data_IF_782258320680
#
_entry.id   IF_782258320680
#
_cell.length_a   1.000
_cell.length_b   1.000
_cell.length_c   1.000
_cell.angle_alpha   90.00
_cell.angle_beta   90.00
_cell.angle_gamma   90.00
#
_symmetry.space_group_name_H-M   'P 1'
#
loop_
_entity.id
_entity.type
_entity.pdbx_description
1 polymer ?
#
# COMPACT_ATOMS: atom_id res chain seq x y z
N UNK A 1 16.23 0.64 -53.89
CA UNK A 1 17.26 0.88 -53.79
C UNK A 1 17.88 0.42 -52.09
N UNK A 2 18.98 -0.62 -51.71
CA UNK A 2 19.91 -1.16 -51.97
C UNK A 2 21.01 0.03 -51.24
N UNK A 3 21.76 -0.08 -50.32
CA UNK A 3 22.48 -1.46 -49.76
C UNK A 3 23.32 -1.31 -48.06
N UNK A 4 22.89 -2.93 -47.97
CA UNK A 4 23.52 -3.52 -46.55
C UNK A 4 24.84 -3.90 -47.13
N UNK A 5 25.76 -3.71 -45.73
CA UNK A 5 26.73 -4.42 -45.72
C UNK A 5 28.05 -3.95 -45.97
N UNK A 6 29.61 -4.00 -44.86
CA UNK A 6 30.48 -4.21 -45.21
C UNK A 6 31.16 -4.81 -43.99
N UNK A 7 31.88 -5.35 -43.64
CA UNK A 7 32.78 -6.39 -42.22
C UNK A 7 34.20 -5.61 -42.79
N UNK A 8 34.90 -5.79 -41.39
CA UNK A 8 35.78 -6.62 -41.14
C UNK A 8 37.23 -5.76 -40.91
N UNK A 9 38.31 -6.09 -40.16
CA UNK A 9 39.60 -5.86 -40.03
C UNK A 9 40.23 -5.18 -38.73
N UNK A 10 41.19 -5.03 -38.00
CA UNK A 10 42.06 -5.89 -37.18
C UNK A 10 42.83 -5.61 -35.93
N UNK A 11 42.74 -6.32 -35.24
CA UNK A 11 43.89 -7.00 -34.70
C UNK A 11 45.15 -6.77 -34.67
N UNK A 12 46.33 -6.82 -33.69
CA UNK A 12 47.37 -6.53 -33.47
C UNK A 12 47.51 -5.47 -32.81
N UNK A 13 48.57 -5.08 -32.17
CA UNK A 13 49.59 -5.93 -31.21
C UNK A 13 50.62 -5.44 -30.24
N UNK A 14 51.20 -6.49 -29.07
CA UNK A 14 52.50 -6.10 -28.89
C UNK A 14 53.44 -5.19 -28.56
N UNK A 15 53.57 -4.86 -27.11
CA UNK A 15 55.41 -5.12 -26.92
C UNK A 15 55.24 -4.73 -25.24
N UNK A 16 55.39 -6.20 -24.44
CA UNK A 16 57.01 -6.97 -24.58
C UNK A 16 58.13 -6.12 -23.43
N UNK A 17 58.36 -6.95 -22.67
CA UNK A 17 59.54 -7.47 -22.14
C UNK A 17 60.70 -6.80 -21.48
N UNK A 18 61.25 -6.86 -20.32
CA UNK A 18 62.54 -7.91 -20.36
C UNK A 18 63.17 -7.92 -18.92
N UNK A 19 63.49 -9.11 -18.14
CA UNK A 19 65.18 -9.06 -17.62
C UNK A 19 65.53 -8.09 -16.51
N UNK A 20 66.28 -8.05 -15.36
CA UNK A 20 66.71 -9.55 -14.69
C UNK A 20 68.44 -8.88 -13.74
N UNK A 21 68.60 -9.28 -12.70
CA UNK A 21 69.47 -10.00 -11.83
C UNK A 21 70.51 -8.71 -11.35
N UNK A 22 71.22 -8.99 -10.38
CA UNK A 22 72.11 -8.70 -9.41
C UNK A 22 73.08 -7.34 -9.10
N UNK A 23 72.90 -6.92 -7.82
CA UNK A 23 74.25 -7.31 -6.86
C UNK A 23 74.26 -6.53 -5.44
N UNK A 24 74.58 -7.15 -4.23
CA UNK A 24 75.43 -6.92 -3.48
C UNK A 24 74.52 -6.26 -1.98
N UNK A 25 74.89 -6.88 -0.79
CA UNK A 25 75.26 -7.36 0.26
C UNK A 25 75.26 -5.71 1.12
N UNK A 26 74.30 -5.53 2.00
CA UNK A 26 75.08 -5.75 3.79
C UNK A 26 74.41 -5.96 4.72
N UNK A 27 74.50 -6.27 5.74
CA UNK A 27 74.22 -7.38 6.93
C UNK A 27 74.27 -6.24 8.23
N UNK A 28 73.19 -5.51 9.09
CA UNK A 28 73.78 -5.12 10.40
C UNK A 28 71.99 -5.10 11.03
N UNK A 29 71.67 -6.09 12.23
CA UNK A 29 72.13 -6.23 13.67
C UNK A 29 72.10 -5.27 14.23
N UNK A 30 70.36 -5.75 15.18
CA UNK A 30 70.13 -4.59 16.53
C UNK A 30 68.59 -4.15 16.01
N UNK A 31 68.29 -3.62 16.95
CA UNK A 31 67.23 -4.00 18.20
C UNK A 31 66.02 -4.60 18.55
N UNK A 32 65.83 -4.73 19.71
CA UNK A 32 64.22 -5.53 19.99
C UNK A 32 63.70 -4.00 19.96
N UNK A 33 61.75 -4.73 19.76
CA UNK A 33 60.62 -3.68 20.21
C UNK A 33 59.63 -4.59 20.81
N UNK A 34 59.04 -4.88 21.95
CA UNK A 34 58.09 -5.66 22.63
C UNK A 34 56.75 -5.02 22.43
N UNK A 35 56.37 -4.47 21.14
CA UNK A 35 54.89 -4.06 21.07
C UNK A 35 54.26 -4.72 20.24
N UNK A 36 54.30 -5.16 19.17
CA UNK A 36 53.52 -6.22 18.13
C UNK A 36 52.63 -7.13 18.30
N UNK A 37 53.24 -7.81 19.68
CA UNK A 37 52.24 -9.34 20.21
C UNK A 37 50.50 -8.93 20.91
N UNK A 38 50.69 -7.57 21.02
CA UNK A 38 49.23 -7.19 22.13
C UNK A 38 48.20 -6.80 21.24
N UNK A 39 48.62 -6.39 19.80
CA UNK A 39 47.77 -6.04 19.07
C UNK A 39 46.97 -6.62 18.57
N UNK A 40 47.86 -8.07 17.95
CA UNK A 40 47.28 -9.28 17.07
C UNK A 40 46.50 -10.25 18.26
N UNK A 41 47.09 -10.26 19.74
CA UNK A 41 46.06 -11.19 20.62
C UNK A 41 44.75 -10.33 21.09
N UNK A 42 44.46 -8.61 21.38
CA UNK A 42 43.46 -8.56 21.13
C UNK A 42 42.51 -8.39 19.89
N UNK A 43 42.71 -8.58 18.77
CA UNK A 43 41.95 -8.93 17.40
C UNK A 43 41.78 -10.17 16.73
N UNK A 44 42.51 -10.98 17.76
CA UNK A 44 42.21 -12.27 18.04
C UNK A 44 41.22 -13.21 19.08
N UNK A 45 40.98 -12.41 20.03
CA UNK A 45 40.31 -12.65 21.03
C UNK A 45 39.24 -11.86 20.58
N UNK A 46 38.79 -10.56 20.00
CA UNK A 46 37.55 -10.05 19.52
C UNK A 46 37.24 -11.32 18.70
N UNK A 47 37.68 -11.79 17.74
CA UNK A 47 37.66 -12.71 16.58
C UNK A 47 36.87 -14.16 17.08
N UNK A 48 37.54 -14.73 18.18
CA UNK A 48 37.00 -15.61 18.45
C UNK A 48 35.90 -15.95 19.77
N UNK A 49 35.61 -14.18 20.57
CA UNK A 49 34.45 -14.05 20.76
C UNK A 49 33.56 -14.09 20.16
N UNK A 50 33.59 -13.23 18.94
CA UNK A 50 32.54 -13.62 17.95
C UNK A 50 31.89 -14.80 17.48
N UNK A 51 33.15 -15.71 16.97
CA UNK A 51 32.98 -17.06 16.75
C UNK A 51 32.73 -17.76 17.67
N UNK A 52 32.75 -17.79 18.77
CA UNK A 52 31.84 -18.54 19.85
C UNK A 52 30.70 -17.68 20.04
N UNK A 53 30.30 -16.81 19.87
CA UNK A 53 28.57 -16.32 19.85
C UNK A 53 28.11 -16.60 18.64
N UNK A 54 28.92 -16.64 17.78
CA UNK A 54 28.05 -17.25 16.53
C UNK A 54 27.95 -18.37 16.50
N UNK A 55 28.78 -19.30 17.08
CA UNK A 55 28.50 -20.96 17.53
C UNK A 55 27.61 -20.98 18.05
N UNK A 56 27.51 -20.55 19.33
CA UNK A 56 26.19 -20.87 20.52
C UNK A 56 25.03 -20.19 19.48
N UNK A 57 24.70 -19.27 18.76
CA UNK A 57 23.59 -18.87 18.08
C UNK A 57 23.58 -19.74 17.50
N UNK A 58 24.47 -20.45 16.64
CA UNK A 58 24.40 -21.90 15.28
C UNK A 58 23.79 -22.89 16.17
N UNK A 59 23.95 -23.13 17.43
CA UNK A 59 23.59 -24.03 18.47
C UNK A 59 22.04 -24.04 18.88
N UNK A 60 21.59 -22.80 19.39
CA UNK A 60 20.59 -22.28 19.56
C UNK A 60 19.24 -22.47 18.53
N UNK A 61 19.91 -21.96 17.21
CA UNK A 61 18.79 -21.98 16.31
C UNK A 61 18.83 -23.53 15.80
N UNK A 62 19.59 -24.53 15.64
CA UNK A 62 19.83 -25.94 15.44
C UNK A 62 18.96 -26.80 16.57
N UNK A 63 18.98 -26.32 17.83
CA UNK A 63 18.06 -26.92 18.69
C UNK A 63 16.77 -26.12 18.69
N UNK A 64 16.30 -24.98 18.75
CA UNK A 64 15.21 -24.75 18.30
C UNK A 64 14.09 -25.35 16.72
N UNK A 65 15.20 -25.33 15.82
CA UNK A 65 14.52 -26.30 14.66
C UNK A 65 14.25 -27.69 14.68
N UNK A 66 15.36 -28.28 15.84
CA UNK A 66 15.22 -29.84 15.79
C UNK A 66 13.94 -30.09 16.74
N UNK A 67 13.81 -28.80 17.47
CA UNK A 67 12.55 -29.01 18.23
C UNK A 67 11.16 -28.65 17.72
N UNK A 68 11.24 -27.74 16.80
CA UNK A 68 10.26 -27.57 15.57
C UNK A 68 9.89 -28.73 14.71
N UNK A 69 10.86 -29.02 14.55
CA UNK A 69 10.60 -30.34 13.59
C UNK A 69 10.41 -31.48 14.31
N UNK A 70 10.65 -31.92 15.51
CA UNK A 70 9.98 -33.27 16.44
C UNK A 70 8.75 -32.58 16.67
N UNK A 71 8.21 -31.83 16.67
CA UNK A 71 7.09 -31.36 17.13
C UNK A 71 5.89 -31.51 16.18
N UNK A 72 7.01 -31.86 14.78
CA UNK A 72 5.78 -31.60 13.04
C UNK A 72 5.39 -30.53 13.16
N UNK A 73 5.86 -28.76 13.74
CA UNK A 73 5.46 -28.07 12.83
C UNK A 73 6.52 -27.25 12.13
N UNK A 74 7.90 -28.24 11.32
CA UNK A 74 8.39 -27.30 9.86
C UNK A 74 7.49 -27.40 9.09
N UNK A 75 6.73 -28.11 8.54
CA UNK A 75 5.51 -28.00 7.58
C UNK A 75 4.51 -27.45 7.65
N UNK A 76 4.26 -26.60 8.88
CA UNK A 76 3.20 -25.87 9.16
C UNK A 76 3.96 -24.17 8.76
N UNK A 77 4.84 -23.89 9.67
CA UNK A 77 5.62 -22.63 8.94
C UNK A 77 6.19 -22.30 8.16
N UNK A 78 6.37 -23.50 7.22
CA UNK A 78 6.48 -23.44 5.76
C UNK A 78 6.04 -22.97 5.11
N UNK A 79 4.02 -23.86 4.96
CA UNK A 79 3.47 -23.39 4.62
C UNK A 79 2.70 -21.86 4.81
N UNK A 80 2.67 -21.36 6.28
CA UNK A 80 2.48 -19.68 6.88
C UNK A 80 3.31 -19.08 5.61
N UNK A 81 5.19 -19.53 5.79
CA UNK A 81 5.98 -18.58 5.01
C UNK A 81 5.89 -18.75 3.42
N UNK A 82 4.90 -19.67 2.89
CA UNK A 82 4.28 -19.62 1.73
C UNK A 82 3.08 -18.84 1.41
N UNK A 83 2.33 -18.27 2.30
CA UNK A 83 1.51 -17.81 2.23
C UNK A 83 1.66 -16.56 2.54
N UNK A 84 2.41 -15.68 3.00
CA UNK A 84 2.03 -14.53 3.52
C UNK A 84 2.94 -13.75 2.08
N UNK A 85 3.40 -14.25 1.00
CA UNK A 85 4.19 -13.37 0.17
C UNK A 85 2.80 -13.13 -1.09
N UNK A 86 1.64 -14.26 -1.03
CA UNK A 86 0.54 -14.66 -1.78
C UNK A 86 -0.31 -13.16 -1.13
N UNK A 87 -0.32 -13.19 0.04
CA UNK A 87 -1.28 -12.25 0.64
C UNK A 87 -0.90 -10.91 0.22
N UNK A 88 0.58 -10.58 0.37
CA UNK A 88 1.01 -9.17 -0.42
C UNK A 88 0.93 -8.96 -1.48
N UNK A 89 0.62 -9.82 -2.70
CA UNK A 89 0.45 -9.99 -4.05
C UNK A 89 -0.76 -9.32 -4.18
N UNK A 90 -1.75 -10.24 -3.20
CA UNK A 90 -3.56 -10.15 -3.25
C UNK A 90 -3.79 -8.56 -2.87
N UNK A 91 -2.89 -7.93 -2.03
CA UNK A 91 -3.13 -6.58 -1.14
C UNK A 91 -2.50 -5.49 -2.58
N UNK A 92 -1.88 -5.82 -3.14
CA UNK A 92 -0.93 -4.99 -3.95
C UNK A 92 -2.22 -5.08 -5.29
N UNK A 93 -2.89 -5.81 -5.71
CA UNK A 93 -3.69 -6.11 -6.51
C UNK A 93 -4.90 -4.89 -6.17
N UNK A 94 -5.47 -5.51 -4.81
CA UNK A 94 -6.25 -4.33 -4.45
C UNK A 94 -6.41 -2.86 -4.19
N UNK A 95 -4.77 -2.38 -4.11
CA UNK A 95 -4.54 -1.06 -4.39
C UNK A 95 -4.20 -0.62 -5.99
N UNK A 96 -3.78 -1.11 -6.85
CA UNK A 96 -3.88 -1.16 -7.70
C UNK A 96 -5.24 -1.22 -8.92
N UNK A 97 -6.35 -1.95 -8.28
CA UNK A 97 -7.48 -1.86 -8.64
C UNK A 97 -8.22 -0.60 -8.11
N UNK A 98 -8.08 -0.08 -6.90
CA UNK A 98 -8.86 1.10 -6.71
C UNK A 98 -8.24 2.20 -6.48
N UNK A 99 -6.88 2.34 -7.23
CA UNK A 99 -6.31 3.73 -7.86
C UNK A 99 -6.87 3.75 -9.28
N UNK A 100 -7.10 2.43 -10.13
CA UNK A 100 -7.63 2.71 -11.32
C UNK A 100 -8.88 3.19 -11.32
N UNK A 101 -10.01 2.51 -10.47
CA UNK A 101 -11.34 2.87 -10.27
C UNK A 101 -11.71 4.59 -9.86
N UNK A 102 -10.69 4.96 -8.95
CA UNK A 102 -10.27 6.33 -8.78
C UNK A 102 -10.05 7.22 -9.50
N UNK A 103 -9.04 7.07 -10.91
CA UNK A 103 -8.41 7.22 -11.59
C UNK A 103 -9.63 7.66 -12.44
N UNK A 104 -10.46 6.49 -13.00
CA UNK A 104 -11.59 7.17 -13.94
C UNK A 104 -12.48 7.37 -13.16
N UNK A 105 -13.11 7.37 -12.41
CA UNK A 105 -14.17 7.98 -11.80
C UNK A 105 -13.52 9.62 -11.48
N UNK A 106 -12.53 9.92 -11.08
CA UNK A 106 -12.04 11.14 -11.08
C UNK A 106 -12.40 11.94 -12.63
N UNK A 107 -11.34 11.25 -13.85
CA UNK A 107 -11.43 11.55 -15.38
C UNK A 107 -12.88 11.81 -15.81
N UNK A 108 -13.82 11.02 -15.66
CA UNK A 108 -15.57 11.15 -15.62
C UNK A 108 -15.73 12.24 -15.14
N UNK A 109 -15.64 12.68 -13.82
CA UNK A 109 -15.96 13.23 -13.28
C UNK A 109 -15.39 15.13 -13.82
N UNK A 110 -14.21 15.10 -14.46
CA UNK A 110 -13.16 15.96 -14.34
C UNK A 110 -14.06 16.74 -16.27
N UNK A 111 -14.84 15.66 -16.77
CA UNK A 111 -15.51 15.44 -17.97
C UNK A 111 -17.30 16.03 -18.02
N UNK A 112 -17.57 15.51 -16.95
CA UNK A 112 -19.00 15.80 -16.27
C UNK A 112 -19.44 17.28 -16.04
N UNK A 113 -18.62 17.42 -15.11
CA UNK A 113 -18.89 19.32 -14.84
C UNK A 113 -18.68 20.04 -15.59
N UNK A 114 -17.93 20.29 -16.51
CA UNK A 114 -17.90 21.62 -17.58
C UNK A 114 -18.84 21.55 -18.36
N UNK A 115 -19.19 19.98 -18.52
CA UNK A 115 -21.08 20.13 -19.24
C UNK A 115 -22.17 20.68 -18.77
N UNK A 116 -22.02 20.43 -17.36
CA UNK A 116 -23.37 20.69 -16.22
C UNK A 116 -23.41 21.87 -16.43
N UNK A 117 -21.85 22.52 -15.84
CA UNK A 117 -21.77 24.10 -15.99
C UNK A 117 -22.55 24.51 -17.01
N UNK A 118 -22.01 24.01 -18.53
CA UNK A 118 -22.38 25.13 -19.16
C UNK A 118 -23.72 25.05 -20.10
N UNK A 119 -24.77 24.08 -19.55
CA UNK A 119 -25.89 23.61 -19.85
C UNK A 119 -26.40 24.35 -19.07
N UNK A 120 -26.07 24.83 -17.72
CA UNK A 120 -26.52 25.72 -16.76
C UNK A 120 -26.17 27.33 -16.89
N UNK A 121 -25.17 27.49 -17.43
CA UNK A 121 -24.65 28.76 -17.95
C UNK A 121 -25.49 29.40 -19.03
N UNK A 122 -26.05 28.50 -19.89
CA UNK A 122 -26.02 28.56 -21.20
C UNK A 122 -28.23 29.31 -20.77
N UNK A 123 -28.66 28.03 -19.80
CA UNK A 123 -30.14 28.63 -19.90
C UNK A 123 -30.15 29.38 -19.08
N UNK A 124 -29.30 29.56 -17.61
CA UNK A 124 -29.58 31.09 -17.07
C UNK A 124 -29.37 32.39 -17.92
N UNK A 125 -28.70 32.20 -18.72
CA UNK A 125 -28.21 33.25 -19.73
C UNK A 125 -29.42 33.53 -20.22
N UNK A 126 -30.07 32.54 -20.77
CA UNK A 126 -31.05 32.62 -21.95
C UNK A 126 -32.52 32.85 -21.34
N UNK A 127 -32.96 32.85 -20.03
CA UNK A 127 -33.56 32.96 -19.02
C UNK A 127 -33.80 34.85 -18.97
N UNK A 128 -32.17 35.35 -18.44
CA UNK A 128 -32.12 36.49 -18.15
C UNK A 128 -32.40 37.46 -19.47
N UNK A 129 -31.88 37.05 -20.46
CA UNK A 129 -32.55 37.42 -21.44
C UNK A 129 -33.63 37.78 -22.15
N UNK A 130 -34.44 36.67 -21.95
CA UNK A 130 -35.96 36.66 -22.53
C UNK A 130 -36.43 37.84 -20.93
N UNK A 131 -36.22 37.78 -20.16
CA UNK A 131 -37.29 38.33 -18.80
C UNK A 131 -36.36 39.79 -19.27
N UNK A 132 -35.80 40.19 -19.40
CA UNK A 132 -34.71 41.59 -20.24
C UNK A 132 -36.13 41.71 -21.25
N UNK A 133 -35.75 40.89 -22.47
CA UNK A 133 -36.69 41.69 -23.83
C UNK A 133 -37.96 41.78 -23.52
N UNK A 134 -38.65 40.58 -22.48
CA UNK A 134 -40.32 40.93 -22.11
C UNK A 134 -40.45 42.61 -21.05
N UNK A 135 -39.33 43.25 -20.35
CA UNK A 135 -39.66 44.01 -19.92
C UNK A 135 -39.29 45.16 -20.77
N UNK A 136 -38.27 45.19 -21.69
CA UNK A 136 -38.36 45.89 -22.70
C UNK A 136 -39.46 46.12 -23.54
N UNK A 137 -40.07 45.17 -24.33
CA UNK A 137 -40.92 45.18 -25.17
C UNK A 137 -42.34 45.49 -24.74
N UNK A 138 -42.62 46.15 -23.28
CA UNK A 138 -43.73 47.00 -22.65
C UNK A 138 -43.42 48.39 -23.32
N UNK A 139 -41.81 48.60 -23.23
CA UNK A 139 -41.82 49.97 -23.31
C UNK A 139 -41.28 50.51 -24.91
N UNK A 140 -40.47 49.88 -25.38
CA UNK A 140 -39.97 49.49 -26.78
C UNK A 140 -39.74 48.54 -27.20
N UNK A 141 -41.04 48.41 -28.49
CA UNK A 141 -40.63 46.97 -29.18
C UNK A 141 -39.62 46.90 -30.22
N UNK A 142 -38.63 45.88 -30.03
CA UNK A 142 -37.79 45.42 -30.62
C UNK A 142 -38.08 43.89 -31.24
N UNK A 143 -38.71 43.67 -32.12
CA UNK A 143 -39.10 42.21 -33.25
C UNK A 143 -37.70 41.77 -33.65
N UNK A 144 -36.35 42.13 -33.80
CA UNK A 144 -35.41 41.40 -33.91
C UNK A 144 -34.41 41.19 -33.41
N UNK A 145 -34.35 41.83 -31.87
CA UNK A 145 -34.15 41.07 -30.57
C UNK A 145 -34.76 39.67 -30.21
N UNK A 146 -36.30 39.81 -30.40
CA UNK A 146 -36.74 39.13 -30.38
C UNK A 146 -36.55 37.70 -31.04
N UNK A 147 -36.56 37.75 -32.09
CA UNK A 147 -36.21 36.95 -33.39
C UNK A 147 -35.18 35.94 -32.80
N UNK A 148 -33.71 36.93 -32.60
CA UNK A 148 -32.64 36.74 -32.86
C UNK A 148 -32.86 35.81 -31.58
N UNK A 149 -33.51 35.73 -30.30
CA UNK A 149 -33.33 35.35 -28.80
C UNK A 149 -34.23 34.13 -29.35
N UNK A 150 -35.38 33.79 -30.04
CA UNK A 150 -35.79 32.51 -30.46
C UNK A 150 -34.84 31.96 -30.74
N UNK A 151 -34.05 32.34 -31.99
CA UNK A 151 -33.36 31.34 -32.57
C UNK A 151 -32.18 31.12 -31.55
N UNK A 152 -31.35 31.75 -30.84
CA UNK A 152 -30.64 31.03 -29.28
C UNK A 152 -31.43 30.01 -28.89
N UNK A 153 -32.47 30.44 -28.07
CA UNK A 153 -33.10 29.42 -27.89
C UNK A 153 -33.54 27.80 -28.31
N UNK A 154 -33.69 27.70 -29.69
CA UNK A 154 -33.88 27.24 -30.58
C UNK A 154 -32.14 25.99 -30.55
N UNK A 155 -31.52 26.81 -31.30
CA UNK A 155 -30.27 26.35 -30.83
C UNK A 155 -29.11 25.53 -29.76
N UNK A 156 -30.43 26.59 -28.34
CA UNK A 156 -29.91 25.78 -26.98
C UNK A 156 -30.47 24.51 -26.92
N UNK A 157 -31.53 24.31 -27.16
CA UNK A 157 -32.67 23.37 -27.28
C UNK A 157 -31.93 22.02 -28.23
N UNK A 158 -31.30 22.35 -29.28
CA UNK A 158 -30.70 21.47 -30.13
C UNK A 158 -29.66 20.79 -29.50
N UNK A 159 -29.03 21.62 -28.60
CA UNK A 159 -27.19 21.49 -28.00
C UNK A 159 -27.85 20.07 -26.64
N UNK A 160 -29.27 20.46 -26.13
CA UNK A 160 -29.35 19.74 -24.50
C UNK A 160 -29.82 18.42 -24.89
N UNK A 161 -29.89 17.68 -25.49
CA UNK A 161 -29.53 16.11 -25.86
C UNK A 161 -27.87 15.73 -25.92
N UNK A 162 -27.53 16.32 -26.79
CA UNK A 162 -25.98 15.84 -26.86
C UNK A 162 -25.18 16.02 -25.39
N UNK A 163 -25.59 17.36 -24.56
CA UNK A 163 -25.33 17.68 -23.84
C UNK A 163 -25.48 16.64 -22.43
N UNK A 164 -27.03 16.20 -22.64
CA UNK A 164 -27.26 15.34 -21.65
C UNK A 164 -26.65 13.64 -21.59
N UNK A 165 -26.22 13.44 -22.98
CA UNK A 165 -26.16 12.06 -23.17
C UNK A 165 -24.79 11.96 -22.98
N UNK A 166 -23.77 12.89 -23.29
CA UNK A 166 -22.52 12.96 -22.81
C UNK A 166 -22.09 12.71 -21.72
N UNK A 167 -22.74 13.77 -20.61
CA UNK A 167 -23.06 13.53 -19.10
C UNK A 167 -23.69 12.07 -18.71
N UNK A 168 -24.19 11.14 -19.49
CA UNK A 168 -25.09 10.12 -18.80
C UNK A 168 -24.03 9.24 -19.22
N UNK A 169 -23.31 9.59 -20.56
CA UNK A 169 -21.69 8.47 -20.72
C UNK A 169 -20.87 8.77 -19.64
N UNK A 170 -20.69 9.75 -19.62
CA UNK A 170 -19.75 9.75 -17.51
C UNK A 170 -20.42 9.24 -16.75
N UNK A 171 -21.22 9.45 -16.07
CA UNK A 171 -21.84 8.71 -15.08
C UNK A 171 -22.03 6.81 -15.13
N UNK A 172 -22.26 6.21 -16.46
CA UNK A 172 -21.84 5.30 -16.99
C UNK A 172 -20.72 4.95 -16.16
N UNK A 173 -19.66 5.84 -17.16
CA UNK A 173 -18.15 5.32 -16.87
C UNK A 173 -17.80 4.75 -14.97
N UNK A 174 -18.29 6.10 -14.50
CA UNK A 174 -18.58 6.38 -13.17
C UNK A 174 -18.58 5.11 -12.62
N UNK A 175 -19.84 4.56 -12.48
CA UNK A 175 -20.86 3.19 -12.55
C UNK A 175 -20.01 2.44 -12.96
N UNK A 176 -19.49 1.84 -13.91
CA UNK A 176 -18.65 0.76 -14.37
C UNK A 176 -17.54 0.71 -13.68
N UNK A 177 -16.78 1.74 -13.40
CA UNK A 177 -15.51 2.18 -12.37
C UNK A 177 -15.58 1.27 -11.53
N UNK A 178 -16.61 0.99 -10.45
CA UNK A 178 -16.92 0.68 -9.52
C UNK A 178 -17.12 -0.84 -8.91
N UNK A 179 -16.92 -1.71 -10.20
CA UNK A 179 -16.83 -3.22 -10.43
C UNK A 179 -15.50 -3.47 -9.73
N UNK A 180 -14.86 -2.82 -9.49
CA UNK A 180 -13.47 -3.13 -8.50
C UNK A 180 -13.61 -3.24 -7.07
N UNK A 181 -15.32 -3.37 -6.66
CA UNK A 181 -15.20 -3.15 -5.47
C UNK A 181 -15.69 -4.57 -4.97
N UNK A 182 -16.61 -5.24 -5.92
CA UNK A 182 -17.13 -6.59 -6.04
C UNK A 182 -15.15 -7.32 -6.08
N UNK A 183 -14.60 -7.31 -7.00
CA UNK A 183 -13.29 -8.02 -7.17
C UNK A 183 -11.99 -7.99 -5.81
N UNK A 184 -11.98 -6.58 -5.61
CA UNK A 184 -11.57 -6.40 -4.20
C UNK A 184 -11.95 -7.03 -2.67
N UNK A 185 -13.23 -6.69 -2.83
CA UNK A 185 -14.23 -7.25 -1.35
C UNK A 185 -13.38 -9.05 -1.20
N UNK A 186 -13.88 -9.44 -2.71
CA UNK A 186 -13.35 -10.86 -2.83
C UNK A 186 -12.08 -11.22 -2.36
N UNK A 187 -11.16 -10.63 -2.94
CA UNK A 187 -9.38 -10.33 -2.39
C UNK A 187 -9.33 -10.37 -1.06
N UNK A 188 -10.21 -9.25 -0.24
CA UNK A 188 -10.01 -8.94 0.62
C UNK A 188 -10.23 -9.89 1.51
N UNK A 189 -11.60 -10.78 1.49
CA UNK A 189 -12.18 -12.37 2.31
C UNK A 189 -11.65 -12.81 2.21
N UNK A 190 -10.40 -13.24 1.28
CA UNK A 190 -9.33 -14.33 1.04
C UNK A 190 -8.29 -13.90 1.97
N UNK A 191 -7.72 -12.88 1.84
CA UNK A 191 -6.96 -12.26 2.42
C UNK A 191 -7.16 -12.18 4.43
N UNK A 192 -8.35 -12.11 4.63
CA UNK A 192 -8.46 -12.05 6.23
C UNK A 192 -9.04 -13.61 6.35
N UNK A 193 -9.62 -14.37 5.56
CA UNK A 193 -9.11 -15.95 6.04
C UNK A 193 -7.87 -16.39 6.23
N UNK A 194 -7.38 -16.05 5.30
CA UNK A 194 -5.53 -16.36 5.65
C UNK A 194 -5.00 -15.52 6.94
N UNK A 195 -5.23 -14.65 7.17
CA UNK A 195 -4.61 -14.09 8.41
C UNK A 195 -5.51 -14.84 9.83
N UNK A 196 -6.42 -15.10 9.68
CA UNK A 196 -7.26 -15.60 10.76
C UNK A 196 -6.59 -17.39 10.74
N UNK A 197 -6.31 -17.69 9.34
CA UNK A 197 -5.65 -19.14 9.66
C UNK A 197 -4.23 -19.22 10.48
N UNK A 198 -3.92 -18.44 9.64
CA UNK A 198 -2.15 -17.42 10.18
C UNK A 198 -2.12 -17.72 11.90
N UNK A 199 -3.28 -16.75 12.44
CA UNK A 199 -3.53 -16.37 13.74
C UNK A 199 -3.46 -17.51 14.82
N UNK A 200 -4.32 -18.50 14.15
CA UNK A 200 -4.73 -19.70 14.84
C UNK A 200 -3.66 -20.38 15.13
N UNK A 201 -3.13 -20.69 13.97
CA UNK A 201 -1.95 -21.68 13.49
C UNK A 201 -0.60 -21.15 14.77
N UNK A 202 -0.74 -20.09 14.95
CA UNK A 202 -0.02 -19.64 15.37
C UNK A 202 -0.09 -19.60 17.34
N UNK A 203 -1.14 -19.55 17.29
CA UNK A 203 -1.67 -19.92 18.89
C UNK A 203 -1.53 -21.23 19.11
N UNK A 204 -2.15 -21.99 18.30
CA UNK A 204 -1.61 -23.68 18.57
C UNK A 204 -0.25 -23.44 18.65
N UNK A 205 0.54 -22.73 18.16
CA UNK A 205 2.14 -23.41 18.19
C UNK A 205 2.52 -22.59 19.56
N UNK A 206 2.28 -21.24 20.05
CA UNK A 206 2.32 -20.94 20.99
C UNK A 206 1.65 -21.81 22.61
N UNK A 207 0.54 -22.37 22.35
CA UNK A 207 -0.23 -23.16 23.38
C UNK A 207 0.70 -24.18 23.30
N UNK A 208 0.99 -25.00 22.71
CA UNK A 208 1.50 -26.06 22.75
C UNK A 208 3.07 -25.83 23.41
N UNK A 209 3.47 -24.84 23.38
CA UNK A 209 4.35 -24.33 23.93
C UNK A 209 4.78 -23.74 25.37
N UNK A 210 3.54 -23.59 25.69
CA UNK A 210 3.44 -23.07 27.00
C UNK A 210 3.88 -24.29 28.24
N UNK A 211 5.36 -24.05 28.75
CA UNK A 211 5.27 -25.47 30.02
C UNK A 211 4.24 -24.92 30.71
N UNK A 212 2.90 -25.96 31.50
CA UNK A 212 2.67 -26.50 32.43
C UNK A 212 2.65 -25.57 33.65
N UNK A 213 2.99 -24.62 33.54
CA UNK A 213 2.85 -24.26 35.00
C UNK A 213 1.75 -23.19 34.84
N UNK A 214 0.94 -23.59 35.52
CA UNK A 214 -0.34 -23.24 36.53
C UNK A 214 0.37 -21.99 37.17
N UNK A 215 0.44 -20.52 36.63
CA UNK A 215 0.39 -19.44 37.48
C UNK A 215 -0.98 -18.75 36.95
N UNK A 216 -0.96 -18.20 38.44
CA UNK A 216 -2.75 -18.02 38.58
C UNK A 216 -3.06 -16.14 38.10
N UNK A 217 -4.45 -16.09 37.47
CA UNK A 217 -5.03 -14.80 37.40
C UNK A 217 -4.53 -14.30 36.88
N UNK A 218 -4.18 -13.07 35.60
CA UNK A 218 -4.28 -12.01 35.12
C UNK A 218 -5.05 -11.52 34.28
N UNK A 219 -6.12 -10.59 35.24
CA UNK A 219 -6.78 -9.45 34.76
C UNK A 219 -6.75 -9.45 32.90
N UNK A 220 -8.24 -9.18 32.78
CA UNK A 220 -9.31 -9.26 32.15
C UNK A 220 -9.69 -7.52 31.63
N UNK A 221 -7.99 -6.74 31.14
CA UNK A 221 -8.08 -5.28 31.52
C UNK A 221 -7.11 -5.14 30.04
N UNK A 222 -7.62 -4.66 29.52
CA UNK A 222 -7.21 -3.49 28.17
C UNK A 222 -6.83 -4.31 26.73
N UNK A 223 -8.18 -5.13 26.28
CA UNK A 223 -8.83 -4.68 24.49
C UNK A 223 -9.53 -3.68 24.49
N UNK A 224 -9.44 -2.32 24.65
CA UNK A 224 -10.15 -1.57 24.39
C UNK A 224 -9.87 -1.21 22.89
N UNK A 225 -10.21 -1.81 21.92
CA UNK A 225 -10.29 -1.64 20.23
C UNK A 225 -12.00 -0.82 20.36
N UNK A 226 -12.18 -0.43 19.50
CA UNK A 226 -13.20 0.51 19.03
C UNK A 226 -14.67 -0.96 18.71
N UNK A 227 -15.62 -0.49 19.51
CA UNK A 227 -16.17 -1.71 19.93
C UNK A 227 -17.22 -1.91 18.47
N UNK A 228 -17.41 -3.23 17.58
CA UNK A 228 -17.84 -3.75 16.76
C UNK A 228 -18.61 -4.57 16.84
N UNK A 229 -19.17 -4.86 18.15
CA UNK A 229 -20.00 -5.72 18.33
C UNK A 229 -20.54 -5.91 20.11
N UNK A 230 -21.79 -5.30 20.27
CA UNK A 230 -22.35 -4.61 21.19
C UNK A 230 -23.00 -5.77 22.17
N UNK A 231 -23.25 -6.57 21.32
CA UNK A 231 -24.13 -8.27 22.07
C UNK A 231 -23.54 -8.81 23.05
N UNK A 232 -22.06 -8.65 22.31
CA UNK A 232 -20.99 -9.95 23.13
C UNK A 232 -20.39 -9.26 24.58
N UNK A 233 -20.39 -8.71 24.86
CA UNK A 233 -20.00 -7.56 26.19
C UNK A 233 -20.76 -7.02 26.99
N UNK A 234 -20.97 -7.50 28.11
CA UNK A 234 -21.36 -7.09 29.39
C UNK A 234 -20.93 -5.49 30.12
N UNK A 235 -19.66 -5.10 29.37
CA UNK A 235 -19.23 -4.01 29.66
C UNK A 235 -19.43 -2.87 28.71
N UNK A 236 -20.62 -2.29 28.36
CA UNK A 236 -20.74 -1.82 27.55
C UNK A 236 -22.12 -1.34 28.28
N UNK A 237 -21.27 0.43 28.85
CA UNK A 237 -22.97 1.02 29.58
C UNK A 237 -23.51 1.86 27.89
N UNK A 238 -24.85 1.44 27.95
CA UNK A 238 -25.68 1.52 26.63
C UNK A 238 -26.39 2.58 27.03
N UNK A 239 -26.84 2.86 28.16
CA UNK A 239 -27.82 3.53 29.25
C UNK A 239 -27.33 4.35 30.25
N UNK A 240 -28.18 6.05 30.43
CA UNK A 240 -27.81 7.19 30.97
C UNK A 240 -27.99 6.62 32.70
N UNK A 241 -28.51 5.65 32.64
CA UNK A 241 -29.04 5.29 34.09
C UNK A 241 -27.80 4.36 34.71
N UNK A 242 -27.21 3.67 34.09
CA UNK A 242 -26.04 2.31 34.49
C UNK A 242 -25.05 3.67 34.27
N UNK A 243 -24.87 4.95 34.07
CA UNK A 243 -23.67 5.74 34.59
C UNK A 243 -24.11 6.20 35.96
N UNK A 244 -25.79 6.31 36.07
CA UNK A 244 -25.14 7.26 37.63
C UNK A 244 -25.29 5.94 38.54
N UNK A 245 -25.52 4.76 38.14
CA UNK A 245 -24.85 3.55 39.18
C UNK A 245 -23.89 3.62 39.12
N UNK A 246 -23.32 3.65 37.97
CA UNK A 246 -21.78 4.02 38.20
C UNK A 246 -21.36 4.58 39.10
N UNK A 247 -21.50 6.04 38.91
CA UNK A 247 -21.15 7.40 39.56
C UNK A 247 -21.07 7.35 41.02
N UNK A 248 -22.30 6.79 41.36
CA UNK A 248 -22.76 6.46 42.94
C UNK A 248 -22.09 4.94 43.48
N UNK A 249 -21.39 4.31 42.98
CA UNK A 249 -20.63 3.62 43.09
C UNK A 249 -19.15 3.72 43.35
N UNK A 250 -19.27 5.36 42.85
CA UNK A 250 -17.59 5.84 43.23
C UNK A 250 -17.61 6.76 43.62
N UNK A 251 -18.68 7.24 44.67
CA UNK A 251 -18.94 7.78 46.28
C UNK A 251 -19.06 9.39 45.02
N UNK A 252 -19.56 10.00 44.19
CA UNK A 252 -20.43 11.05 43.91
C UNK A 252 -21.79 11.15 43.88
#
# INVERSE_FOLDING_TARGET
MNTKRLMKVKAEDASQETSGTKSKKSIKLADASPAEETQNTEANELMTTDKKVIDQIGQLTRNLHDSLRELGYDRRLEAIAAEVPEAQDKLSYVATKTEQAAERTLNATEIAMPIQDKLSADAVHLSEQWKQAFETHQTNPDTEKFKTLLIDTLQYLDKVPEQTNATNAQLMEIMMAQDFQDLTGQVIKKITHMVQSLEKDLIDLLLANVPTKKNAATDEGLMNGPVTNPEKRNDVVCNQDQVDDLLASLGF
#
